data_IF_607517991635
#
_entry.id   IF_607517991635
#
_cell.length_a   1.000
_cell.length_b   1.000
_cell.length_c   1.000
_cell.angle_alpha   90.00
_cell.angle_beta   90.00
_cell.angle_gamma   90.00
#
_symmetry.space_group_name_H-M   'P 1'
#
loop_
_entity.id
_entity.type
_entity.pdbx_description
1 polymer ?
#
# COMPACT_ATOMS: atom_id res chain seq x y z
N UNK A 1 8.65 0.44 -2.70
CA UNK A 1 8.73 -0.11 -3.87
C UNK A 1 7.79 -0.67 -3.96
N UNK A 2 6.95 -0.29 -5.02
CA UNK A 2 5.52 -0.85 -5.39
C UNK A 2 5.58 -2.46 -6.56
N UNK A 3 4.59 -3.41 -5.72
CA UNK A 3 4.71 -4.64 -6.08
C UNK A 3 2.75 -4.54 -6.36
N UNK A 4 3.03 -6.12 -7.21
CA UNK A 4 1.39 -6.72 -7.25
C UNK A 4 0.68 -6.75 -6.05
N UNK A 5 -0.44 -6.80 -5.99
CA UNK A 5 -0.94 -6.57 -4.33
C UNK A 5 -0.69 -8.28 -3.92
N UNK A 6 -1.66 -9.05 -4.71
CA UNK A 6 -1.39 -10.33 -4.54
C UNK A 6 -0.16 -11.01 -4.27
N UNK A 7 0.96 -10.58 -4.10
CA UNK A 7 1.84 -11.17 -4.67
C UNK A 7 2.53 -10.28 -3.30
N UNK A 8 2.01 -9.86 -2.08
CA UNK A 8 2.45 -9.51 -0.39
C UNK A 8 2.40 -10.78 0.39
N UNK A 9 2.64 -10.76 1.36
CA UNK A 9 2.76 -12.25 2.31
C UNK A 9 1.47 -11.64 2.89
N UNK A 10 1.16 -13.09 3.35
CA UNK A 10 -0.24 -12.82 4.41
C UNK A 10 0.30 -12.12 5.37
N UNK A 11 1.36 -12.10 6.10
CA UNK A 11 1.52 -11.28 7.55
C UNK A 11 1.93 -9.57 6.97
N UNK A 12 1.48 -9.44 5.98
CA UNK A 12 1.44 -7.78 5.32
C UNK A 12 0.62 -7.40 6.24
N UNK A 13 0.71 -5.81 6.31
CA UNK A 13 -0.11 -5.01 7.41
C UNK A 13 -0.83 -4.85 6.43
N UNK A 14 -1.98 -4.03 7.28
CA UNK A 14 -3.22 -3.87 6.05
C UNK A 14 -3.21 -2.82 6.13
N UNK A 15 -4.03 -1.19 5.50
CA UNK A 15 -4.92 -0.34 5.86
C UNK A 15 -5.89 -0.46 5.36
N UNK A 16 -7.12 -0.36 5.30
CA UNK A 16 -8.60 0.01 4.76
C UNK A 16 -8.79 0.92 5.11
N UNK A 17 -9.07 1.84 4.22
CA UNK A 17 -10.42 2.87 4.21
C UNK A 17 -11.63 3.02 3.08
N UNK A 18 -13.00 3.21 3.64
CA UNK A 18 -14.04 3.28 3.16
C UNK A 18 -14.38 4.44 2.92
N UNK A 19 -15.18 4.65 1.64
CA UNK A 19 -15.82 5.41 1.31
C UNK A 19 -17.44 5.40 1.20
N UNK A 20 -17.72 6.27 1.72
CA UNK A 20 -19.65 6.27 1.67
C UNK A 20 -20.66 6.23 0.30
N UNK A 21 -19.76 6.82 -1.02
CA UNK A 21 -20.14 6.73 -2.30
C UNK A 21 -19.02 6.26 -2.86
N UNK A 22 -19.60 5.64 -4.00
CA UNK A 22 -18.82 5.04 -5.05
C UNK A 22 -17.50 5.58 -5.67
N UNK A 23 -16.42 5.21 -5.89
CA UNK A 23 -14.98 5.89 -6.15
C UNK A 23 -15.39 5.54 -7.71
N UNK A 24 -15.86 7.13 -9.08
CA UNK A 24 -15.42 7.36 -10.00
C UNK A 24 -14.06 6.25 -10.58
N UNK A 25 -14.02 5.73 -11.75
CA UNK A 25 -12.98 5.53 -12.17
C UNK A 25 -12.09 6.69 -12.47
N UNK A 26 -12.37 8.02 -12.90
CA UNK A 26 -11.81 9.36 -12.48
C UNK A 26 -11.09 9.48 -11.22
N UNK A 27 -11.75 8.80 -10.45
CA UNK A 27 -11.35 8.80 -8.83
C UNK A 27 -10.43 7.94 -8.62
N UNK A 28 -10.80 6.86 -9.08
CA UNK A 28 -9.69 5.79 -8.80
C UNK A 28 -8.37 5.53 -9.72
N UNK A 29 -8.76 6.00 -10.71
CA UNK A 29 -7.57 6.27 -11.46
C UNK A 29 -6.34 7.71 -10.70
N UNK A 30 -7.16 9.02 -10.64
CA UNK A 30 -6.27 9.45 -9.89
C UNK A 30 -5.95 9.16 -8.13
N UNK A 31 -7.02 8.46 -7.67
CA UNK A 31 -6.07 7.78 -6.09
C UNK A 31 -4.87 7.36 -6.41
N UNK A 32 -5.02 5.93 -7.66
CA UNK A 32 -4.00 5.13 -7.62
C UNK A 32 -2.70 5.53 -8.69
N UNK A 33 -3.12 6.89 -9.09
CA UNK A 33 -1.55 7.13 -9.68
C UNK A 33 -1.00 8.04 -8.64
N UNK A 34 -1.81 8.94 -7.93
CA UNK A 34 -0.83 9.36 -6.76
C UNK A 34 -0.48 8.55 -5.38
N UNK A 35 -1.23 7.51 -5.07
CA UNK A 35 -0.24 6.57 -4.15
C UNK A 35 0.39 5.70 -4.63
N UNK A 36 0.56 5.37 -6.10
CA UNK A 36 1.59 4.35 -6.82
C UNK A 36 2.67 5.45 -6.48
N UNK A 37 2.89 6.42 -6.94
CA UNK A 37 3.53 7.36 -7.33
C UNK A 37 4.48 7.59 -5.84
N UNK A 38 3.69 8.39 -4.31
CA UNK A 38 4.42 8.05 -3.13
C UNK A 38 4.83 6.47 -2.96
N UNK A 39 4.14 5.75 -3.03
CA UNK A 39 4.54 4.05 -2.55
C UNK A 39 5.86 3.56 -3.10
N UNK A 40 6.10 3.98 -4.30
CA UNK A 40 7.66 3.82 -5.39
C UNK A 40 8.28 4.41 -4.40
N UNK A 41 8.38 5.79 -3.63
CA UNK A 41 9.22 6.51 -2.91
C UNK A 41 9.39 6.34 -1.65
N UNK A 42 8.70 5.50 -0.90
CA UNK A 42 8.13 5.07 0.81
C UNK A 42 9.02 4.17 0.84
N UNK A 43 10.00 4.67 1.89
CA UNK A 43 11.16 3.93 2.62
C UNK A 43 11.27 4.31 4.23
N UNK A 44 11.44 3.41 4.91
CA UNK A 44 11.95 3.51 6.35
C UNK A 44 13.68 3.23 6.44
N UNK A 45 14.34 4.14 7.18
CA UNK A 45 15.97 3.82 7.32
C UNK A 45 16.47 3.66 5.92
N UNK A 46 16.04 4.59 4.84
CA UNK A 46 16.86 4.78 3.58
C UNK A 46 16.72 3.26 2.64
N UNK A 47 15.44 2.28 3.44
CA UNK A 47 15.35 1.00 2.97
C UNK A 47 14.39 1.02 1.89
N UNK A 48 13.82 1.23 0.87
CA UNK A 48 12.54 1.12 0.20
C UNK A 48 11.19 -0.21 0.97
N UNK A 49 10.29 0.10 1.04
CA UNK A 49 9.16 -0.54 1.74
C UNK A 49 8.85 -1.23 0.51
N UNK A 50 8.57 -2.69 0.44
CA UNK A 50 7.30 -3.69 -0.02
C UNK A 50 6.18 -2.77 0.15
N UNK A 51 5.38 -2.89 -0.77
CA UNK A 51 3.74 -2.32 -0.50
C UNK A 51 3.18 -2.44 -1.86
N UNK A 52 1.98 -2.14 -1.45
CA UNK A 52 1.16 -2.16 -2.84
C UNK A 52 -0.55 -1.52 -2.32
N UNK A 53 -1.18 -1.05 -3.80
CA UNK A 53 -2.40 -0.80 -3.50
C UNK A 53 -3.13 -1.58 -3.92
N UNK A 54 -4.98 -1.30 -3.30
CA UNK A 54 -5.99 -2.05 -4.03
C UNK A 54 -7.30 -1.26 -4.41
N UNK A 55 -8.45 -0.94 -4.83
CA UNK A 55 -9.60 -0.67 -5.17
C UNK A 55 -10.40 -1.53 -4.82
N UNK A 56 -11.22 -2.36 -4.08
CA UNK A 56 -12.13 -3.00 -4.01
C UNK A 56 -13.78 -2.82 -3.88
N UNK A 57 -14.47 -3.49 -4.51
CA UNK A 57 -15.80 -2.95 -5.00
C UNK A 57 -16.08 -1.63 -5.17
N UNK A 58 -15.10 -1.02 -5.83
CA UNK A 58 -15.50 0.34 -6.02
C UNK A 58 -15.31 1.75 -4.68
N UNK A 59 -15.03 1.02 -3.80
CA UNK A 59 -15.47 1.70 -2.26
C UNK A 59 -14.35 1.57 -1.38
N UNK A 60 -13.04 0.12 -1.08
CA UNK A 60 -12.27 0.64 -0.20
C UNK A 60 -10.98 0.19 -1.16
N UNK A 61 -10.25 1.32 -0.33
CA UNK A 61 -8.76 1.95 -0.77
C UNK A 61 -8.29 0.99 0.05
N UNK A 62 -7.19 -0.36 -0.17
CA UNK A 62 -6.49 -0.49 0.55
C UNK A 62 -5.09 -0.58 0.11
N UNK A 63 -4.45 -0.31 1.15
CA UNK A 63 -2.95 -0.48 1.38
C UNK A 63 -2.12 -1.43 1.92
N UNK A 64 -1.16 -2.33 1.65
CA UNK A 64 -0.57 -3.57 2.18
C UNK A 64 0.97 -2.76 1.96
N UNK A 65 1.71 -3.24 3.31
CA UNK A 65 2.57 -3.15 3.66
C UNK A 65 3.25 -4.37 4.19
N UNK A 66 4.84 -4.86 3.56
CA UNK A 66 5.12 -5.99 3.64
C UNK A 66 6.62 -5.45 4.95
N UNK A 67 5.87 -5.89 6.20
CA UNK A 67 7.07 -6.04 7.15
C UNK A 67 7.80 -6.46 7.49
N UNK A 68 7.99 -8.12 6.88
CA UNK A 68 9.13 -8.55 7.21
C UNK A 68 10.47 -8.48 6.78
N UNK A 69 10.82 -6.96 6.47
CA UNK A 69 11.75 -6.99 5.90
C UNK A 69 12.27 -5.35 6.60
N UNK A 70 11.98 -5.68 8.22
CA UNK A 70 12.12 -4.48 9.49
C UNK A 70 12.32 -5.13 10.38
N UNK A 71 13.17 -6.40 10.47
CA UNK A 71 13.51 -6.88 11.70
C UNK A 71 14.68 -6.15 11.85
N UNK A 72 14.59 -4.59 12.81
CA UNK A 72 15.31 -4.25 13.43
C UNK A 72 15.82 -5.36 14.57
N UNK A 73 17.07 -5.77 14.56
CA UNK A 73 17.73 -6.58 15.48
C UNK A 73 17.97 -5.20 16.26
N UNK A 74 17.39 -5.59 17.59
CA UNK A 74 17.42 -4.78 18.51
C UNK A 74 18.72 -4.98 19.67
N UNK A 75 19.53 -3.50 19.28
CA UNK A 75 20.29 -3.43 20.23
C UNK A 75 20.36 -1.80 20.33
N UNK A 76 20.10 -1.17 21.56
CA UNK A 76 19.98 0.15 22.08
C UNK A 76 20.80 1.25 21.76
#
# INVERSE_FOLDING_TARGET
MFVDFDSLPDNSRIWVYGSEKELSNDIQLKITSTLQAFLDKWSHHGKPLRCSLKILENRFLIIGLDESINFTGGCS
#
